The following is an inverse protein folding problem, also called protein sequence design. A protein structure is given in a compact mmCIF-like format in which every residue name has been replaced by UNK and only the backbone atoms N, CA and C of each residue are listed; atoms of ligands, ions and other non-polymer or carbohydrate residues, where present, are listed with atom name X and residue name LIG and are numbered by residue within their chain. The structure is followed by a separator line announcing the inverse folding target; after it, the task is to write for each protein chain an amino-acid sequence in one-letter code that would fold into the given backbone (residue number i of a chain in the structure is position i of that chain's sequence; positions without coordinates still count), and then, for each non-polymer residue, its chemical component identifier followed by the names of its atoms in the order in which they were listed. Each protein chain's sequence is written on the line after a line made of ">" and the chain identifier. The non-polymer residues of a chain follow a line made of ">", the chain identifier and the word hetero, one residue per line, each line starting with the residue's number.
data_IF_561429213526
#
_entry.id   IF_561429213526
#
_cell.length_a   1.000
_cell.length_b   1.000
_cell.length_c   1.000
_cell.angle_alpha   90.00
_cell.angle_beta   90.00
_cell.angle_gamma   90.00
#
_symmetry.space_group_name_H-M   'P 1'
#
loop_
_entity.id
_entity.type
_entity.pdbx_description
1 polymer ?
#
# COMPACT_ATOMS: atom_id res chain seq x y z
N UNK A 1 -13.88 -3.63 -14.28
CA UNK A 1 -13.28 -4.65 -13.81
C UNK A 1 -13.92 -5.85 -13.15
N UNK A 2 -14.79 -5.71 -11.90
CA UNK A 2 -15.59 -6.95 -11.72
C UNK A 2 -16.24 -8.07 -12.74
N UNK A 3 -16.41 -7.75 -13.52
CA UNK A 3 -16.89 -8.41 -14.98
C UNK A 3 -15.69 -8.99 -15.59
N UNK A 4 -14.67 -8.27 -15.65
CA UNK A 4 -13.42 -9.17 -15.54
C UNK A 4 -12.64 -10.09 -14.80
N UNK A 5 -13.18 -10.02 -13.36
CA UNK A 5 -12.94 -11.28 -12.14
C UNK A 5 -12.01 -10.42 -11.30
N UNK A 6 -11.96 -9.47 -11.17
CA UNK A 6 -11.30 -8.34 -9.91
C UNK A 6 -12.48 -8.37 -8.91
N UNK A 7 -11.80 -9.11 -7.60
CA UNK A 7 -12.45 -9.16 -6.53
C UNK A 7 -12.73 -8.09 -5.90
N UNK A 8 -11.64 -6.85 -5.61
CA UNK A 8 -11.44 -5.94 -5.52
C UNK A 8 -11.16 -4.67 -5.85
N UNK A 9 -12.04 -3.40 -6.13
CA UNK A 9 -11.49 -2.67 -7.14
C UNK A 9 -11.20 -1.81 -6.24
N UNK A 10 -9.68 -0.75 -6.91
CA UNK A 10 -9.52 0.38 -6.33
C UNK A 10 -9.85 1.90 -7.21
N UNK A 11 -9.97 2.83 -6.62
CA UNK A 11 -9.96 4.08 -6.95
C UNK A 11 -9.33 4.99 -6.20
N UNK A 12 -8.51 5.95 -7.18
CA UNK A 12 -7.57 7.34 -6.39
C UNK A 12 -8.53 7.93 -5.97
N UNK A 13 -8.38 8.75 -4.94
CA UNK A 13 -9.08 10.08 -3.60
C UNK A 13 -7.73 10.77 -3.32
N UNK A 14 -7.93 11.35 -4.27
CA UNK A 14 -6.48 12.76 -4.40
C UNK A 14 -7.02 14.02 -4.31
N UNK A 15 -8.27 14.28 -4.27
CA UNK A 15 -9.06 15.55 -4.65
C UNK A 15 -10.13 15.70 -3.98
N UNK A 16 -11.18 16.70 -4.06
CA UNK A 16 -12.31 16.82 -3.19
C UNK A 16 -13.55 16.55 -4.38
N UNK A 17 -12.70 16.54 -5.83
CA UNK A 17 -14.09 15.66 -6.83
C UNK A 17 -14.31 14.49 -6.53
N UNK A 18 -13.03 13.57 -6.45
CA UNK A 18 -13.08 12.31 -6.45
C UNK A 18 -13.74 11.90 -4.80
N UNK A 19 -13.64 12.55 -4.08
CA UNK A 19 -13.71 12.03 -2.56
C UNK A 19 -15.65 12.08 -2.52
N UNK A 20 -15.83 13.64 -3.20
CA UNK A 20 -17.71 13.31 -3.41
C UNK A 20 -17.76 12.48 -4.40
N UNK A 21 -17.27 12.19 -5.23
CA UNK A 21 -17.61 10.67 -6.46
C UNK A 21 -17.90 9.43 -5.45
N UNK A 22 -17.13 9.24 -4.73
CA UNK A 22 -16.84 7.67 -3.85
C UNK A 22 -18.12 7.66 -3.70
N UNK A 23 -18.90 7.87 -2.98
CA UNK A 23 -20.60 7.80 -2.55
C UNK A 23 -21.34 7.21 -3.52
N UNK A 24 -21.02 8.42 -4.61
CA UNK A 24 -22.50 8.27 -6.09
C UNK A 24 -21.62 6.85 -6.51
N UNK A 25 -20.68 6.61 -6.67
CA UNK A 25 -20.06 5.50 -6.84
C UNK A 25 -20.72 4.35 -6.85
N UNK A 26 -20.11 4.23 -4.95
CA UNK A 26 -20.32 2.78 -4.77
C UNK A 26 -22.43 3.36 -4.50
N UNK A 27 -23.09 4.11 -4.62
CA UNK A 27 -24.38 3.74 -4.30
C UNK A 27 -24.97 3.48 -6.23
N UNK A 28 -24.36 4.06 -7.07
CA UNK A 28 -24.57 3.42 -8.50
C UNK A 28 -24.36 2.03 -8.58
N UNK A 29 -23.22 1.28 -7.94
CA UNK A 29 -22.34 0.03 -8.08
C UNK A 29 -23.58 -1.11 -7.14
N UNK A 30 -23.98 -0.63 -6.17
CA UNK A 30 -25.07 -1.30 -5.68
C UNK A 30 -26.67 -1.10 -6.46
N UNK A 31 -27.00 0.04 -7.03
CA UNK A 31 -27.86 0.31 -7.58
C UNK A 31 -28.14 -1.20 -8.98
N UNK A 32 -26.51 -1.34 -9.78
CA UNK A 32 -26.31 -2.07 -10.58
C UNK A 32 -26.37 -3.88 -10.33
N UNK A 33 -26.44 -4.06 -8.86
CA UNK A 33 -26.21 -5.37 -8.11
C UNK A 33 -24.78 -5.35 -8.30
N UNK A 34 -24.02 -4.70 -8.69
CA UNK A 34 -22.28 -4.84 -8.05
C UNK A 34 -21.94 -4.48 -6.91
N UNK A 35 -21.74 -5.81 -5.92
CA UNK A 35 -21.14 -6.37 -4.80
C UNK A 35 -19.95 -6.31 -4.72
N UNK A 36 -18.99 -5.11 -5.27
CA UNK A 36 -17.49 -5.14 -5.19
C UNK A 36 -17.06 -4.34 -4.07
N UNK A 37 -16.17 -4.63 -2.84
CA UNK A 37 -15.18 -3.97 -2.29
C UNK A 37 -14.55 -2.75 -2.71
N UNK A 38 -15.13 -1.50 -2.75
CA UNK A 38 -13.73 -0.60 -3.06
C UNK A 38 -13.07 -0.20 -2.10
N UNK A 39 -11.85 -0.37 -2.37
CA UNK A 39 -10.57 0.57 -2.03
C UNK A 39 -10.23 2.00 -1.83
N UNK A 40 -10.24 3.25 -1.13
CA UNK A 40 -9.65 4.44 -1.73
C UNK A 40 -7.98 4.42 -1.35
N UNK A 41 -7.74 4.72 -2.47
CA UNK A 41 -6.48 5.09 -2.46
C UNK A 41 -6.14 6.67 -2.51
N UNK A 42 -5.28 6.78 -1.09
CA UNK A 42 -5.20 7.88 -0.87
C UNK A 42 -3.40 8.52 -0.76
N UNK A 43 -3.27 9.48 -1.36
CA UNK A 43 -1.92 10.26 -1.19
C UNK A 43 -1.29 11.12 -0.27
N UNK A 44 -1.10 12.21 -0.55
CA UNK A 44 -0.55 12.97 0.58
C UNK A 44 -1.59 13.66 1.12
N UNK A 45 -2.71 13.87 0.97
CA UNK A 45 -3.79 14.55 1.61
C UNK A 45 -5.13 13.79 2.24
N UNK A 46 -4.74 12.46 2.08
CA UNK A 46 -6.27 11.78 2.72
C UNK A 46 -6.41 11.71 4.32
N UNK A 47 -5.49 12.26 4.82
CA UNK A 47 -6.57 12.91 6.05
C UNK A 47 -7.43 13.78 6.31
N UNK A 48 -6.66 14.88 5.33
CA UNK A 48 -7.58 15.87 4.62
C UNK A 48 -9.28 15.67 4.42
N UNK A 49 -9.04 14.99 3.39
CA UNK A 49 -10.20 14.06 2.43
C UNK A 49 -10.79 13.50 3.18
N UNK A 50 -10.54 12.26 3.82
CA UNK A 50 -11.91 11.32 4.83
C UNK A 50 -12.00 11.95 6.21
N UNK A 51 -11.23 13.30 6.59
CA UNK A 51 -11.90 14.06 7.81
C UNK A 51 -13.23 15.03 7.12
N UNK A 52 -12.68 16.02 5.71
CA UNK A 52 -13.88 16.51 5.08
C UNK A 52 -15.02 16.04 4.24
N UNK A 53 -14.91 14.77 4.29
CA UNK A 53 -15.85 13.72 3.33
C UNK A 53 -16.30 12.52 3.81
N UNK A 54 -16.87 12.68 5.41
CA UNK A 54 -16.92 11.53 6.20
C UNK A 54 -18.35 10.35 5.23
N UNK A 55 -18.63 10.95 4.46
CA UNK A 55 -19.40 9.65 3.45
C UNK A 55 -19.30 9.54 2.82
N UNK A 56 -18.01 9.66 2.19
CA UNK A 56 -16.78 9.23 0.89
C UNK A 56 -16.17 8.12 2.14
N UNK A 57 -15.53 8.60 3.37
CA UNK A 57 -14.87 7.35 4.20
C UNK A 57 -16.07 6.09 4.91
N UNK A 58 -17.15 6.39 4.96
CA UNK A 58 -18.13 5.80 5.10
C UNK A 58 -18.46 4.46 3.92
N UNK A 59 -18.55 5.12 2.73
CA UNK A 59 -18.88 4.43 1.95
C UNK A 59 -17.85 3.42 0.84
N UNK A 60 -16.39 3.85 1.50
CA UNK A 60 -15.13 3.09 1.23
C UNK A 60 -15.36 1.72 1.65
N UNK A 61 -14.65 0.35 1.65
CA UNK A 61 -14.67 -0.78 2.34
C UNK A 61 -13.36 -0.62 2.61
N UNK A 62 -12.31 -0.68 2.51
CA UNK A 62 -10.57 -0.25 2.52
C UNK A 62 -9.75 1.29 2.50
N UNK A 63 -8.82 1.89 2.96
CA UNK A 63 -8.01 2.60 2.64
C UNK A 63 -7.05 2.29 3.38
N UNK A 64 -6.70 2.91 1.71
CA UNK A 64 -4.71 2.58 1.37
C UNK A 64 -4.06 4.03 1.54
N UNK A 65 -2.77 3.74 2.36
CA UNK A 65 -1.77 5.08 2.61
C UNK A 65 -0.78 4.29 2.45
N UNK A 66 0.05 5.62 1.91
CA UNK A 66 1.13 5.73 2.64
C UNK A 66 1.56 6.59 3.17
N UNK A 67 2.70 5.89 4.56
CA UNK A 67 2.81 6.37 5.79
C UNK A 67 4.07 7.95 5.20
N UNK A 68 4.94 7.32 4.14
CA UNK A 68 5.82 8.22 3.95
C UNK A 68 5.43 9.24 2.96
N UNK A 69 4.10 9.80 2.58
CA UNK A 69 3.65 10.56 1.81
C UNK A 69 2.54 11.18 2.64
N UNK A 70 2.34 11.07 3.93
CA UNK A 70 1.51 11.12 4.64
C UNK A 70 1.61 12.95 5.58
N UNK A 71 2.46 13.47 5.23
CA UNK A 71 3.11 14.61 6.02
C UNK A 71 4.75 15.19 5.70
N UNK A 72 5.25 16.34 6.06
CA UNK A 72 6.67 16.28 6.19
C UNK A 72 6.66 16.30 7.82
N UNK A 73 8.27 16.17 7.91
CA UNK A 73 8.73 15.97 9.16
C UNK A 73 8.21 15.67 10.98
N UNK A 74 7.71 16.91 10.99
CA UNK A 74 6.37 17.33 11.78
C UNK A 74 5.04 16.96 12.03
N UNK A 75 4.64 16.70 11.03
CA UNK A 75 3.16 16.14 11.14
C UNK A 75 2.85 14.61 10.61
N UNK A 76 3.62 14.49 10.28
CA UNK A 76 3.76 12.67 10.41
C UNK A 76 2.46 11.95 11.19
N UNK A 77 2.89 11.83 12.32
CA UNK A 77 2.33 11.35 13.43
C UNK A 77 0.97 11.77 13.38
N UNK A 78 0.09 13.16 13.72
CA UNK A 78 -0.67 13.75 13.76
C UNK A 78 -1.85 13.11 12.31
N UNK A 79 -0.89 12.89 11.07
CA UNK A 79 -1.74 12.55 9.79
C UNK A 79 -2.28 11.42 9.93
N UNK A 80 -1.34 10.80 10.26
CA UNK A 80 -1.63 9.29 10.06
C UNK A 80 -2.35 8.72 11.38
N UNK A 81 -1.96 9.28 12.31
CA UNK A 81 -3.59 9.19 13.64
C UNK A 81 -5.14 9.46 13.16
N UNK A 82 -4.99 10.61 12.74
CA UNK A 82 -6.17 11.18 12.08
C UNK A 82 -7.19 9.72 11.20
N UNK A 83 -5.85 9.25 10.29
CA UNK A 83 -6.00 8.66 9.64
C UNK A 83 -7.00 7.08 9.99
N UNK A 84 -6.00 6.77 10.78
CA UNK A 84 -6.50 5.42 11.57
C UNK A 84 -7.56 5.58 12.75
N UNK A 85 -7.79 6.96 13.31
CA UNK A 85 -8.83 7.28 13.70
C UNK A 85 -10.25 6.82 13.20
N UNK A 86 -10.21 7.46 11.57
CA UNK A 86 -11.21 7.21 11.00
C UNK A 86 -11.50 6.12 10.63
N UNK A 87 -10.45 5.19 10.37
CA UNK A 87 -10.57 3.75 10.00
C UNK A 87 -11.22 2.88 11.34
N UNK A 88 -10.98 3.31 12.15
CA UNK A 88 -11.32 2.68 13.62
C UNK A 88 -12.53 3.25 13.87
N UNK A 89 -13.50 4.58 13.64
CA UNK A 89 -14.63 4.72 13.69
C UNK A 89 -15.27 4.15 12.58
N UNK A 90 -14.97 3.68 11.68
CA UNK A 90 -15.79 3.52 10.46
C UNK A 90 -15.66 1.64 10.51
N UNK A 91 -14.85 1.18 11.39
CA UNK A 91 -14.46 -0.27 11.13
C UNK A 91 -14.40 -0.23 10.09
N UNK A 92 -12.70 0.13 9.28
CA UNK A 92 -12.54 -0.28 7.98
C UNK A 92 -10.97 -1.18 8.04
N UNK A 93 -10.46 -1.91 7.38
CA UNK A 93 -9.13 -2.35 7.24
C UNK A 93 -8.33 -1.05 6.67
N UNK A 94 -6.90 -1.05 7.31
CA UNK A 94 -6.04 -0.28 6.34
C UNK A 94 -5.33 -0.66 5.87
N UNK A 95 -4.49 -0.50 4.38
CA UNK A 95 -3.42 -1.03 3.89
C UNK A 95 -2.73 0.11 3.91
N UNK A 96 -1.18 -0.39 5.00
CA UNK A 96 -0.43 0.44 5.23
C UNK A 96 0.49 -0.30 3.90
N UNK A 97 1.30 0.78 3.19
CA UNK A 97 2.24 0.69 2.01
C UNK A 97 3.27 1.23 1.92
N UNK A 98 4.22 0.68 1.80
CA UNK A 98 5.92 1.70 1.21
C UNK A 98 5.91 1.42 0.19
N UNK A 99 6.88 1.78 -0.82
CA UNK A 99 7.99 2.04 -2.00
C UNK A 99 9.18 2.97 -1.67
N UNK A 100 9.43 2.50 -2.36
CA UNK A 100 11.25 3.08 -2.39
C UNK A 100 11.30 4.91 -2.16
N UNK A 101 10.44 5.36 -2.83
CA UNK A 101 10.34 6.82 -3.32
C UNK A 101 9.43 7.54 -1.78
N UNK A 102 9.22 6.63 -1.31
CA UNK A 102 8.58 7.40 0.24
C UNK A 102 8.87 6.72 0.97
N UNK A 103 10.24 6.22 1.30
CA UNK A 103 11.34 6.14 2.38
C UNK A 103 10.94 7.39 3.18
N UNK A 104 11.22 7.77 4.44
CA UNK A 104 11.97 8.72 5.32
C UNK A 104 12.74 8.52 5.60
N UNK A 105 13.63 10.29 5.01
CA UNK A 105 15.21 10.66 4.88
C UNK A 105 15.59 10.09 6.26
N UNK A 106 14.93 10.18 7.38
CA UNK A 106 15.39 10.06 8.56
C UNK A 106 15.56 8.19 8.99
N UNK A 107 14.95 7.49 8.85
CA UNK A 107 15.05 6.20 8.91
C UNK A 107 16.15 5.60 8.29
N UNK A 108 16.60 6.43 6.35
CA UNK A 108 17.46 6.27 5.61
C UNK A 108 19.28 6.96 6.27
N UNK A 109 18.79 7.79 6.79
CA UNK A 109 20.21 8.38 7.39
C UNK A 109 20.54 7.35 8.93
N UNK A 110 19.62 7.03 9.46
CA UNK A 110 19.66 6.30 10.44
C UNK A 110 20.06 4.50 10.07
N UNK A 111 19.99 4.06 8.97
CA UNK A 111 20.30 2.94 8.83
C UNK A 111 21.85 3.38 8.04
N UNK A 112 21.91 4.16 7.25
CA UNK A 112 23.32 4.57 6.35
C UNK A 112 24.36 4.59 8.27
N UNK A 113 23.71 5.71 9.52
CA UNK A 113 24.66 5.20 10.60
C UNK A 113 25.37 3.74 11.33
N UNK A 114 24.32 3.23 11.16
CA UNK A 114 24.21 1.90 11.53
C UNK A 114 24.92 0.86 10.20
N UNK A 115 25.07 1.29 9.39
CA UNK A 115 25.78 0.60 8.24
C UNK A 115 27.29 0.65 8.56
N UNK A 116 27.43 2.43 9.08
CA UNK A 116 28.82 3.24 9.04
C UNK A 116 29.70 2.31 10.65
N UNK A 117 28.30 2.00 11.01
CA UNK A 117 28.74 1.50 13.07
C UNK A 117 29.16 -0.44 12.69
N UNK A 118 28.65 -0.65 11.87
CA UNK A 118 29.08 -2.09 11.68
C UNK A 118 30.07 -2.32 11.06
N UNK A 119 30.62 -3.45 11.15
CA UNK A 119 31.91 -4.04 10.39
C UNK A 119 31.38 -4.79 8.96
N UNK A 120 30.23 -5.38 8.80
CA UNK A 120 29.40 -6.02 7.95
C UNK A 120 29.80 -5.01 7.03
N UNK A 121 29.90 -5.51 5.34
CA UNK A 121 29.67 -4.63 4.37
C UNK A 121 27.93 -5.13 4.01
N UNK A 122 27.41 -4.24 4.49
CA UNK A 122 25.79 -4.45 3.80
C UNK A 122 25.67 -3.94 2.52
N UNK A 123 25.01 -3.83 1.51
CA UNK A 123 24.87 -3.49 -0.17
C UNK A 123 23.68 -2.68 0.39
N UNK A 124 23.82 -1.19 -0.58
CA UNK A 124 22.62 -0.24 -0.51
C UNK A 124 21.50 -0.61 -0.89
N UNK A 125 21.19 -1.75 -1.62
CA UNK A 125 20.23 -2.52 -1.45
C UNK A 125 19.54 -2.88 -0.58
N UNK A 126 20.33 -3.99 0.04
CA UNK A 126 19.88 -4.37 1.43
C UNK A 126 20.00 -3.66 2.23
N UNK A 127 19.87 -2.34 2.57
CA UNK A 127 19.50 -1.41 3.55
C UNK A 127 18.14 -0.95 3.01
N UNK A 128 17.63 -0.74 2.02
CA UNK A 128 16.68 -0.17 1.81
C UNK A 128 15.28 -1.21 1.36
N UNK A 129 15.94 -2.40 1.42
CA UNK A 129 15.18 -3.96 1.45
C UNK A 129 14.92 -3.45 3.08
N UNK A 130 15.57 -3.86 4.01
CA UNK A 130 15.63 -3.56 5.47
C UNK A 130 14.82 -2.85 5.86
N UNK A 131 15.07 -1.20 5.30
CA UNK A 131 14.34 0.36 5.65
C UNK A 131 12.94 -0.21 5.17
N UNK A 132 12.70 -0.98 4.13
CA UNK A 132 11.30 -0.65 3.45
C UNK A 132 9.88 -1.89 4.55
N UNK A 133 10.51 -2.75 5.01
CA UNK A 133 10.37 -3.68 5.94
C UNK A 133 10.15 -3.58 7.35
N UNK A 134 10.83 -2.34 8.08
CA UNK A 134 10.94 -1.82 9.13
C UNK A 134 10.11 -0.64 9.11
N UNK A 135 9.82 -0.36 8.26
CA UNK A 135 8.99 1.23 7.90
C UNK A 135 7.79 0.44 7.83
N UNK A 136 7.09 -0.18 7.22
CA UNK A 136 6.13 -0.67 7.43
C UNK A 136 5.58 -1.65 8.60
N UNK A 137 5.98 -2.14 9.59
CA UNK A 137 5.85 -2.87 10.24
C UNK A 137 5.99 -2.08 11.89
N UNK A 138 6.83 -0.26 11.75
CA UNK A 138 6.96 0.24 12.71
C UNK A 138 5.07 0.82 12.37
N UNK A 139 4.46 1.32 11.15
CA UNK A 139 3.38 1.78 10.69
C UNK A 139 2.12 0.83 11.48
N UNK A 140 2.75 -0.02 11.35
CA UNK A 140 1.68 -1.55 11.71
C UNK A 140 1.49 -1.14 13.45
N UNK A 141 2.47 -1.59 13.86
CA UNK A 141 2.36 -1.17 15.42
C UNK A 141 1.99 -0.03 16.30
N UNK A 142 1.83 1.37 15.53
CA UNK A 142 1.81 2.38 15.55
C UNK A 142 0.39 2.41 15.44
N UNK A 143 0.07 1.85 14.10
CA UNK A 143 -1.96 1.90 14.45
C UNK A 143 -2.33 0.91 15.32
N UNK A 144 -1.56 -0.24 16.22
CA UNK A 144 -2.47 -1.02 16.99
C UNK A 144 -2.27 -0.15 18.27
N UNK A 145 -1.19 0.71 18.39
CA UNK A 145 -0.94 1.39 19.46
C UNK A 145 -2.66 2.51 19.43
N UNK A 146 -2.87 3.04 18.35
CA UNK A 146 -3.97 4.04 18.21
C UNK A 146 -5.02 3.24 18.52
N UNK A 147 -4.95 1.97 18.59
CA UNK A 147 -6.19 0.92 18.78
C UNK A 147 -7.03 0.45 17.16
N UNK A 148 -6.25 0.63 16.27
CA UNK A 148 -6.51 0.04 14.99
C UNK A 148 -6.87 -1.60 15.02
N UNK A 149 -7.72 -2.69 14.85
CA UNK A 149 -7.48 -4.18 15.50
C UNK A 149 -6.43 -5.05 14.42
N UNK A 150 -5.73 -5.53 14.89
CA UNK A 150 -4.38 -6.24 14.06
C UNK A 150 -5.05 -6.71 12.94
N UNK A 151 -6.42 -7.45 12.62
CA UNK A 151 -7.00 -8.24 11.42
C UNK A 151 -7.66 -7.21 10.41
N UNK A 152 -7.39 -5.52 10.80
CA UNK A 152 -7.99 -4.86 9.76
C UNK A 152 -6.55 -3.88 9.19
N UNK A 153 -5.27 -4.72 9.59
CA UNK A 153 -4.16 -4.18 8.57
C UNK A 153 -3.58 -4.93 7.72
N UNK A 154 -3.00 -4.50 6.52
CA UNK A 154 -2.64 -5.07 5.59
C UNK A 154 -1.27 -4.49 5.25
N UNK A 155 -0.38 -5.13 5.11
CA UNK A 155 1.19 -4.62 4.28
C UNK A 155 1.09 -5.31 3.29
N UNK A 156 2.08 -3.77 2.45
CA UNK A 156 2.46 -4.22 1.70
C UNK A 156 3.84 -3.39 0.94
N UNK A 157 5.02 -3.65 0.73
CA UNK A 157 6.47 -3.14 0.07
C UNK A 157 6.04 -3.24 -1.30
N UNK A 158 6.37 -2.23 -2.21
CA UNK A 158 6.35 -2.24 -3.45
C UNK A 158 8.40 -2.06 -4.21
N UNK A 159 8.57 -2.67 -5.09
CA UNK A 159 9.61 -2.11 -6.16
C UNK A 159 9.57 -2.72 -7.60
N UNK A 160 10.36 -1.87 -8.26
CA UNK A 160 10.61 -2.35 -9.18
C UNK A 160 11.32 -4.04 -9.86
N UNK A 161 12.07 -3.94 -9.10
CA UNK A 161 12.73 -5.50 -8.98
C UNK A 161 12.03 -6.48 -8.62
N UNK A 162 12.33 -7.52 -9.61
CA UNK A 162 11.42 -9.13 -9.07
C UNK A 162 12.27 -9.27 -7.94
N UNK A 163 13.32 -9.62 -7.73
CA UNK A 163 14.89 -10.46 -7.11
C UNK A 163 14.50 -9.41 -5.75
N UNK A 164 14.41 -8.37 -5.40
CA UNK A 164 14.11 -7.51 -4.49
C UNK A 164 12.84 -7.27 -3.86
N UNK A 165 11.76 -7.77 -4.60
CA UNK A 165 10.68 -7.76 -4.44
C UNK A 165 10.59 -9.09 -3.40
N UNK A 166 11.03 -10.19 -4.05
CA UNK A 166 11.09 -12.19 -3.58
C UNK A 166 11.76 -12.15 -2.35
N UNK A 167 12.80 -10.73 -2.57
CA UNK A 167 13.64 -11.10 -1.07
C UNK A 167 12.81 -9.95 0.47
N UNK A 168 12.64 -8.54 0.14
CA UNK A 168 11.48 -7.76 1.03
C UNK A 168 10.48 -8.89 1.68
N UNK A 169 9.40 -9.31 0.47
CA UNK A 169 8.14 -10.03 1.25
C UNK A 169 8.63 -11.76 1.81
N UNK A 170 9.66 -12.17 1.58
CA UNK A 170 9.91 -13.50 2.56
C UNK A 170 10.21 -12.87 3.73
N UNK A 171 11.73 -11.78 3.91
CA UNK A 171 11.74 -11.27 4.83
C UNK A 171 10.73 -10.65 5.87
N UNK A 172 9.82 -9.83 5.11
CA UNK A 172 8.52 -9.63 5.85
C UNK A 172 7.41 -10.59 6.31
N UNK A 173 7.31 -11.55 5.80
CA UNK A 173 6.63 -12.44 6.21
C UNK A 173 7.33 -13.75 7.80
N UNK A 174 8.52 -13.12 7.37
CA UNK A 174 9.20 -14.00 8.44
C UNK A 174 8.97 -12.66 9.93
N UNK A 175 8.69 -12.25 9.85
CA UNK A 175 8.94 -10.88 10.92
C UNK A 175 7.25 -10.56 11.13
N UNK A 176 6.50 -10.82 10.12
CA UNK A 176 5.05 -10.74 10.60
C UNK A 176 3.72 -11.72 10.45
N UNK A 177 2.49 -11.70 10.54
CA UNK A 177 1.47 -12.26 10.47
C UNK A 177 0.52 -11.79 9.56
N UNK A 178 0.37 -10.32 9.38
CA UNK A 178 -0.44 -9.18 8.69
C UNK A 178 -0.75 -10.08 7.17
N UNK A 179 -2.14 -9.68 6.53
CA UNK A 179 -2.07 -10.42 5.36
C UNK A 179 -1.63 -9.04 4.31
N UNK A 180 -0.69 -9.57 3.40
CA UNK A 180 -0.19 -9.35 2.63
C UNK A 180 -0.47 -8.97 1.35
N UNK A 181 -0.24 -7.74 0.35
CA UNK A 181 -0.69 -7.24 -0.54
C UNK A 181 0.86 -6.91 -1.76
N UNK A 182 0.72 -8.03 -2.35
CA UNK A 182 1.80 -8.27 -3.50
C UNK A 182 1.89 -7.28 -4.45
N UNK A 183 2.47 -7.08 -5.47
CA UNK A 183 2.38 -6.16 -6.55
C UNK A 183 3.91 -5.58 -6.81
N UNK A 184 4.44 -5.69 -8.20
CA UNK A 184 5.39 -5.36 -9.15
C UNK A 184 5.00 -3.36 -9.09
N UNK A 185 6.12 -2.51 -8.88
CA UNK A 185 5.58 -1.35 -8.86
C UNK A 185 6.55 -1.06 -10.41
N UNK A 186 5.82 -0.33 -11.38
CA UNK A 186 6.68 0.30 -12.67
C UNK A 186 7.64 -0.83 -13.17
N UNK A 187 7.03 -1.81 -13.64
CA UNK A 187 7.36 -3.68 -13.79
C UNK A 187 7.52 -3.25 -15.66
N UNK A 188 8.05 -2.15 -15.95
CA UNK A 188 8.07 -2.43 -17.56
C UNK A 188 6.81 -1.86 -18.57
N UNK A 189 7.05 -2.10 -19.83
CA UNK A 189 5.38 -1.74 -20.83
C UNK A 189 5.09 -3.44 -21.52
N UNK A 190 3.77 -3.08 -21.60
CA UNK A 190 3.33 -4.30 -22.20
C UNK A 190 4.10 -5.99 -21.98
N UNK A 191 4.49 -6.09 -22.60
CA UNK A 191 4.89 -8.00 -22.10
C UNK A 191 5.90 -8.08 -21.13
N UNK A 192 7.15 -7.43 -21.14
CA UNK A 192 7.85 -7.72 -19.89
C UNK A 192 7.19 -6.89 -18.57
N UNK A 193 6.52 -6.52 -18.40
CA UNK A 193 5.76 -5.74 -17.39
C UNK A 193 5.15 -7.24 -17.05
N UNK A 194 4.43 -7.99 -18.13
CA UNK A 194 3.57 -9.14 -17.58
C UNK A 194 4.41 -10.18 -17.45
N UNK A 195 5.90 -10.28 -17.78
CA UNK A 195 6.74 -11.34 -17.28
C UNK A 195 7.31 -11.05 -16.00
N UNK A 196 7.78 -9.89 -15.68
CA UNK A 196 8.61 -9.56 -14.40
C UNK A 196 7.50 -9.68 -13.11
N UNK A 197 6.06 -9.14 -13.50
CA UNK A 197 4.97 -9.54 -12.38
C UNK A 197 4.65 -10.76 -12.18
N UNK A 198 4.74 -11.57 -13.42
CA UNK A 198 4.44 -13.06 -13.34
C UNK A 198 5.43 -13.96 -12.20
N UNK A 199 7.06 -13.57 -12.71
CA UNK A 199 7.65 -14.11 -12.04
C UNK A 199 8.14 -13.93 -11.07
N UNK A 200 7.92 -12.41 -9.97
CA UNK A 200 7.88 -11.99 -9.17
C UNK A 200 6.80 -13.18 -8.14
N UNK A 201 5.35 -12.82 -8.60
CA UNK A 201 4.08 -13.36 -8.01
C UNK A 201 4.06 -15.01 -8.00
N UNK A 202 4.88 -15.57 -9.30
CA UNK A 202 4.60 -17.09 -9.09
C UNK A 202 5.77 -17.11 -7.85
N UNK A 203 7.17 -16.34 -7.42
CA UNK A 203 7.99 -17.11 -6.42
C UNK A 203 7.15 -17.05 -4.94
N UNK A 204 6.72 -16.20 -4.78
CA UNK A 204 5.80 -15.45 -3.14
C UNK A 204 4.91 -16.53 -3.42
N UNK A 205 3.93 -16.88 -4.34
CA UNK A 205 2.60 -17.14 -3.83
C UNK A 205 3.25 -18.97 -3.67
N UNK A 206 4.22 -19.72 -5.12
CA UNK A 206 4.71 -20.80 -4.20
C UNK A 206 4.95 -21.66 -3.51
N UNK A 207 5.94 -20.46 -2.43
CA UNK A 207 5.91 -20.12 -1.11
C UNK A 207 5.33 -19.56 -0.11
N UNK A 208 3.71 -19.57 -0.41
CA UNK A 208 2.50 -19.67 0.74
C UNK A 208 2.92 -18.03 1.28
N UNK A 209 3.04 -17.38 0.24
CA UNK A 209 3.47 -15.71 0.85
C UNK A 209 2.53 -14.99 -0.03
N UNK A 210 1.58 -13.77 0.32
CA UNK A 210 0.45 -13.01 -0.78
C UNK A 210 -0.20 -13.66 -0.18
N UNK A 211 -1.54 -12.84 0.23
CA UNK A 211 -3.27 -13.00 0.16
C UNK A 211 -4.31 -12.00 -0.43
N UNK A 212 -3.62 -11.50 -1.26
CA UNK A 212 -3.83 -10.35 -2.63
C UNK A 212 -2.91 -9.54 -3.19
N UNK A 213 -3.21 -10.01 -4.56
CA UNK A 213 -2.47 -9.28 -5.68
C UNK A 213 -3.00 -8.31 -6.23
N UNK A 214 -2.00 -7.45 -7.01
CA UNK A 214 -2.18 -6.21 -8.15
C UNK A 214 -0.93 -6.63 -9.09
N UNK A 215 -1.15 -6.44 -10.56
CA UNK A 215 -0.71 -6.65 -11.75
C UNK A 215 -0.54 -5.01 -12.12
N UNK A 216 0.70 -4.26 -12.05
CA UNK A 216 0.49 -3.10 -12.61
C UNK A 216 1.14 -3.49 -13.99
N UNK A 217 -0.05 -2.34 -14.91
CA UNK A 217 0.37 -2.78 -16.41
C UNK A 217 0.48 -1.15 -17.36
N UNK A 218 1.37 -0.87 -17.47
CA UNK A 218 1.05 0.68 -18.39
C UNK A 218 0.62 -0.12 -19.80
N UNK A 219 -0.35 0.86 -20.19
CA UNK A 219 -1.11 -0.15 -21.53
C UNK A 219 0.41 0.65 -22.88
N UNK A 220 0.19 -0.21 -24.06
CA UNK A 220 0.91 0.02 -25.20
C UNK A 220 0.11 1.16 -25.55
N UNK A 221 1.02 2.35 -25.84
CA UNK A 221 0.35 3.42 -26.55
C UNK A 221 -0.78 2.96 -28.13
N UNK A 222 0.13 1.37 -28.73
CA UNK A 222 -0.97 0.89 -29.67
C UNK A 222 -2.41 0.12 -29.47
N UNK A 223 -2.51 0.26 -28.31
CA UNK A 223 -3.88 -0.87 -27.48
C UNK A 223 -4.50 0.01 -26.90
N UNK A 224 -4.47 1.10 -26.72
CA UNK A 224 -4.77 2.47 -25.53
C UNK A 224 -6.44 3.09 -26.54
N UNK A 225 -6.84 2.44 -27.52
CA UNK A 225 -8.03 2.74 -28.65
C UNK A 225 -9.17 1.65 -28.28
#
# INVERSE_FOLDING_TARGET
>A
LHDAGSEIVRITVNDEDSAISVEKIKNKLVKMNYNVPLVGDFHFNGHLLLSSYPDAAAALDKYRINPGNIGGKTKFDDNFEKIINIAIKNNKPVRIGANWGSLNKETMDELLRQKEASDKEISYSELIKNALVKSVIESASTAISLGLPENNIILSCKTSNVSDLVDIYTDLSSQCRYPLHLGLTEAGLGRDAIISSVAALSILINRGIGDTIRVSLTPDEANSR
#
